data_IF_290945778773
#
_entry.id   IF_290945778773
#
_cell.length_a   1.000
_cell.length_b   1.000
_cell.length_c   1.000
_cell.angle_alpha   90.00
_cell.angle_beta   90.00
_cell.angle_gamma   90.00
#
_symmetry.space_group_name_H-M   'P 1'
#
loop_
_entity.id
_entity.type
_entity.pdbx_description
1 polymer ?
#
# COMPACT_ATOMS: atom_id res chain seq x y z
N UNK A 1 -62.39 28.01 -7.57
CA UNK A 1 -62.64 26.65 -6.89
C UNK A 1 -61.59 25.72 -7.82
N UNK A 2 -60.35 25.86 -6.94
CA UNK A 2 -58.74 24.57 -7.22
C UNK A 2 -59.46 23.56 -6.88
N UNK A 3 -59.43 22.33 -7.47
CA UNK A 3 -59.65 20.98 -7.66
C UNK A 3 -58.26 20.38 -6.68
N UNK A 4 -57.79 20.07 -5.50
CA UNK A 4 -57.43 19.42 -4.76
C UNK A 4 -56.84 17.87 -5.83
N UNK A 5 -56.08 17.68 -6.23
CA UNK A 5 -55.46 16.38 -6.37
C UNK A 5 -55.13 15.57 -5.22
N UNK A 6 -55.43 14.47 -4.67
CA UNK A 6 -54.73 13.78 -3.52
C UNK A 6 -53.80 13.03 -4.45
N UNK A 7 -52.47 12.53 -4.03
CA UNK A 7 -51.48 11.58 -4.07
C UNK A 7 -51.93 10.24 -3.41
N UNK A 8 -52.16 9.52 -4.86
CA UNK A 8 -52.28 7.72 -4.15
C UNK A 8 -50.50 7.59 -4.11
N UNK A 9 -50.45 6.89 -2.67
CA UNK A 9 -48.90 6.12 -2.55
C UNK A 9 -48.75 4.87 -3.96
N UNK A 10 -47.84 5.05 -4.36
CA UNK A 10 -47.58 3.25 -5.19
C UNK A 10 -47.41 2.24 -4.41
N UNK A 11 -48.08 1.59 -4.89
CA UNK A 11 -48.04 -0.09 -4.15
C UNK A 11 -46.51 -0.65 -4.05
N UNK A 12 -45.82 -0.88 -2.89
CA UNK A 12 -44.71 -1.37 -2.70
C UNK A 12 -45.18 -3.18 -3.53
N UNK A 13 -44.31 -3.36 -4.38
CA UNK A 13 -44.02 -4.72 -4.40
C UNK A 13 -42.82 -5.36 -3.90
N UNK A 14 -43.50 -6.43 -3.39
CA UNK A 14 -42.27 -6.95 -2.62
C UNK A 14 -41.70 -8.12 -3.44
N UNK A 15 -40.73 -7.70 -3.61
CA UNK A 15 -39.64 -8.87 -4.25
C UNK A 15 -39.87 -9.99 -3.78
N UNK A 16 -39.79 -11.25 -4.73
CA UNK A 16 -39.63 -12.76 -4.66
C UNK A 16 -38.27 -12.97 -3.96
N UNK A 17 -38.11 -13.37 -3.05
CA UNK A 17 -36.88 -14.07 -2.60
C UNK A 17 -36.33 -15.22 -3.63
N UNK A 18 -35.45 -15.08 -4.57
CA UNK A 18 -35.32 -15.85 -5.78
C UNK A 18 -34.43 -16.93 -4.95
N UNK A 19 -35.06 -18.06 -5.11
CA UNK A 19 -34.61 -19.43 -4.59
C UNK A 19 -32.65 -19.46 -5.60
N UNK A 20 -32.21 -19.85 -4.50
CA UNK A 20 -30.47 -20.45 -5.34
C UNK A 20 -30.83 -21.81 -5.28
N UNK A 21 -31.23 -21.73 -6.53
CA UNK A 21 -31.01 -23.65 -7.05
C UNK A 21 -31.06 -23.71 -8.38
N UNK A 22 -29.53 -23.00 -8.80
CA UNK A 22 -29.08 -23.26 -10.35
C UNK A 22 -28.14 -23.97 -10.19
N UNK A 23 -27.98 -25.75 -11.07
CA UNK A 23 -27.19 -26.58 -11.09
C UNK A 23 -25.94 -26.15 -11.96
N UNK A 24 -24.71 -26.57 -11.15
CA UNK A 24 -23.69 -26.23 -11.44
C UNK A 24 -22.83 -26.86 -12.67
N UNK A 25 -24.03 -27.52 -13.17
CA UNK A 25 -23.44 -28.48 -13.91
C UNK A 25 -23.80 -28.46 -15.67
N UNK A 26 -24.41 -27.38 -16.01
CA UNK A 26 -24.35 -27.05 -17.17
C UNK A 26 -23.89 -25.40 -17.32
N UNK A 27 -23.08 -25.41 -18.66
CA UNK A 27 -22.13 -24.10 -18.45
C UNK A 27 -22.55 -22.72 -18.85
N UNK A 28 -24.18 -22.65 -18.32
CA UNK A 28 -24.92 -21.86 -18.85
C UNK A 28 -25.57 -22.06 -20.39
N UNK A 29 -25.23 -23.18 -20.75
CA UNK A 29 -26.00 -23.50 -22.00
C UNK A 29 -27.71 -23.66 -22.03
N UNK A 30 -28.28 -23.81 -21.20
CA UNK A 30 -29.55 -23.58 -20.94
C UNK A 30 -30.03 -22.14 -20.53
N UNK A 31 -29.04 -21.26 -20.25
CA UNK A 31 -29.37 -19.98 -19.84
C UNK A 31 -28.90 -19.25 -21.13
N UNK A 32 -28.50 -19.39 -21.50
CA UNK A 32 -27.81 -18.97 -22.98
C UNK A 32 -29.57 -19.10 -24.07
N UNK A 33 -29.56 -20.50 -24.25
CA UNK A 33 -30.83 -21.06 -24.76
C UNK A 33 -32.21 -20.17 -24.50
N UNK A 34 -32.28 -20.13 -23.65
CA UNK A 34 -33.50 -19.68 -22.83
C UNK A 34 -33.41 -17.98 -23.68
N UNK A 35 -32.30 -17.31 -22.95
CA UNK A 35 -32.05 -15.81 -23.66
C UNK A 35 -32.14 -15.81 -24.67
N UNK A 36 -31.85 -16.49 -25.87
CA UNK A 36 -31.91 -16.59 -27.43
C UNK A 36 -33.39 -16.72 -27.65
N UNK A 37 -33.89 -17.65 -27.10
CA UNK A 37 -35.50 -18.30 -27.50
C UNK A 37 -36.10 -17.04 -27.00
N UNK A 38 -35.97 -16.37 -26.01
CA UNK A 38 -36.70 -15.08 -25.68
C UNK A 38 -36.14 -13.95 -26.41
N UNK A 39 -35.01 -13.28 -26.65
CA UNK A 39 -35.15 -12.17 -27.49
C UNK A 39 -35.57 -12.52 -28.76
N UNK A 40 -35.44 -13.85 -29.87
CA UNK A 40 -36.40 -13.89 -31.05
C UNK A 40 -37.95 -13.66 -30.65
N UNK A 41 -38.21 -14.07 -29.27
CA UNK A 41 -39.98 -13.71 -29.50
C UNK A 41 -40.44 -11.96 -29.38
N UNK A 42 -39.38 -11.18 -28.58
CA UNK A 42 -39.67 -10.33 -27.91
C UNK A 42 -38.22 -9.20 -28.35
N UNK A 43 -38.56 -8.44 -29.62
CA UNK A 43 -37.53 -7.19 -30.26
C UNK A 43 -37.05 -6.83 -28.87
N UNK A 44 -38.16 -5.86 -27.97
CA UNK A 44 -37.02 -4.92 -27.26
C UNK A 44 -36.59 -5.61 -25.88
N UNK A 45 -36.62 -6.81 -26.22
CA UNK A 45 -35.35 -7.76 -24.96
C UNK A 45 -34.15 -7.85 -25.97
N UNK A 46 -34.25 -8.65 -27.08
CA UNK A 46 -33.13 -8.05 -28.25
C UNK A 46 -32.43 -7.21 -28.11
N UNK A 47 -32.81 -5.74 -28.08
CA UNK A 47 -32.47 -4.48 -28.17
C UNK A 47 -31.54 -4.05 -26.77
N UNK A 48 -32.52 -4.74 -25.55
CA UNK A 48 -31.90 -4.46 -24.58
C UNK A 48 -30.34 -5.08 -24.12
N UNK A 49 -30.83 -6.19 -24.75
CA UNK A 49 -29.65 -7.75 -24.34
C UNK A 49 -28.50 -6.62 -25.42
N UNK A 50 -29.15 -6.63 -26.73
CA UNK A 50 -27.68 -6.20 -27.91
C UNK A 50 -27.29 -4.56 -26.64
N UNK A 51 -27.63 -3.91 -26.49
CA UNK A 51 -27.27 -2.23 -25.62
C UNK A 51 -26.47 -2.92 -24.48
N UNK A 52 -26.96 -3.72 -23.48
CA UNK A 52 -26.19 -4.50 -22.21
C UNK A 52 -24.77 -4.49 -22.83
N UNK A 53 -24.68 -5.64 -23.67
CA UNK A 53 -23.60 -6.57 -24.33
C UNK A 53 -22.58 -5.76 -25.25
N UNK A 54 -23.19 -4.46 -25.32
CA UNK A 54 -22.48 -3.07 -26.27
C UNK A 54 -21.59 -2.31 -25.12
N UNK A 55 -22.33 -2.27 -24.14
CA UNK A 55 -21.90 -1.56 -23.16
C UNK A 55 -21.29 -2.25 -22.72
N UNK A 56 -21.11 -3.64 -22.35
CA UNK A 56 -20.22 -4.47 -21.67
C UNK A 56 -19.19 -4.41 -22.54
N UNK A 57 -18.90 -4.85 -23.95
CA UNK A 57 -17.56 -4.88 -24.58
C UNK A 57 -16.69 -3.08 -24.78
N UNK A 58 -17.82 -1.91 -25.11
CA UNK A 58 -17.01 -1.03 -25.05
C UNK A 58 -16.07 -0.62 -23.30
N UNK A 59 -16.85 -1.43 -22.08
CA UNK A 59 -16.11 -1.29 -21.28
C UNK A 59 -14.70 -2.32 -21.40
N UNK A 60 -15.23 -3.48 -22.31
CA UNK A 60 -14.09 -4.26 -21.61
C UNK A 60 -13.21 -3.55 -22.82
N UNK A 61 -13.20 -3.33 -24.16
CA UNK A 61 -12.38 -2.44 -25.20
C UNK A 61 -11.64 -1.75 -24.52
N UNK A 62 -11.95 -0.69 -23.74
CA UNK A 62 -11.20 0.60 -22.60
C UNK A 62 -10.66 -0.59 -21.48
N UNK A 63 -10.51 -1.85 -21.34
CA UNK A 63 -9.58 -2.54 -20.52
C UNK A 63 -8.22 -2.96 -21.33
N UNK A 64 -8.20 -2.21 -22.02
CA UNK A 64 -6.96 -2.90 -23.19
C UNK A 64 -6.26 -1.32 -22.21
N UNK A 65 -5.59 -1.64 -21.17
CA UNK A 65 -4.14 -0.91 -20.48
C UNK A 65 -3.48 -0.61 -21.94
N UNK A 66 -3.12 -0.31 -22.23
CA UNK A 66 -2.02 0.55 -23.23
C UNK A 66 -0.75 -0.24 -22.27
N UNK A 67 -0.01 -1.12 -23.24
CA UNK A 67 1.21 -1.34 -22.72
C UNK A 67 1.92 -0.68 -22.87
N UNK A 68 2.15 0.41 -23.79
CA UNK A 68 2.57 1.66 -23.70
C UNK A 68 2.77 2.16 -22.25
N UNK A 69 1.48 2.59 -21.79
CA UNK A 69 1.30 2.95 -20.36
C UNK A 69 1.73 3.04 -19.02
N UNK A 70 1.83 1.81 -19.25
CA UNK A 70 2.21 0.85 -17.90
C UNK A 70 4.09 1.08 -17.85
N UNK A 71 4.50 1.02 -19.21
CA UNK A 71 5.97 0.74 -19.80
C UNK A 71 6.52 2.33 -19.25
N UNK A 72 5.99 3.60 -19.95
CA UNK A 72 5.92 5.11 -19.22
C UNK A 72 6.27 5.13 -18.16
N UNK A 73 5.15 5.30 -16.80
CA UNK A 73 5.12 4.88 -15.46
C UNK A 73 5.89 4.60 -14.64
N UNK A 74 6.83 3.16 -15.50
CA UNK A 74 7.78 2.56 -14.60
C UNK A 74 9.07 3.20 -15.22
N UNK A 75 8.87 3.59 -16.54
CA UNK A 75 9.83 4.57 -16.89
C UNK A 75 10.27 5.55 -16.09
N UNK A 76 9.19 6.78 -16.00
CA UNK A 76 9.16 7.99 -14.94
C UNK A 76 9.22 8.11 -14.10
N UNK A 77 9.00 6.66 -13.22
CA UNK A 77 9.71 6.55 -11.88
C UNK A 77 11.37 6.53 -11.79
N UNK A 78 11.67 5.24 -12.47
CA UNK A 78 12.99 4.61 -12.91
C UNK A 78 13.68 5.55 -13.05
N UNK A 79 13.48 6.76 -13.72
CA UNK A 79 14.24 8.10 -13.84
C UNK A 79 14.22 9.22 -13.05
N UNK A 80 13.28 9.21 -12.53
CA UNK A 80 13.11 10.00 -10.98
C UNK A 80 13.93 9.63 -10.16
N UNK A 81 14.27 8.36 -9.78
CA UNK A 81 15.40 7.42 -8.66
C UNK A 81 16.81 7.74 -9.74
N UNK A 82 16.64 7.55 -10.30
CA UNK A 82 18.38 8.02 -11.37
C UNK A 82 18.71 9.17 -11.19
N UNK A 83 17.54 9.90 -11.91
CA UNK A 83 18.61 11.56 -11.42
C UNK A 83 18.71 11.96 -10.06
N UNK A 84 17.67 11.64 -9.24
CA UNK A 84 17.49 12.45 -7.96
C UNK A 84 18.57 11.60 -6.90
N UNK A 85 19.01 10.30 -7.30
CA UNK A 85 19.43 9.63 -6.71
C UNK A 85 21.25 9.43 -7.31
N UNK A 86 21.52 10.53 -7.57
CA UNK A 86 23.32 10.55 -8.64
C UNK A 86 23.83 11.05 -7.56
N UNK A 87 25.00 10.84 -7.27
CA UNK A 87 25.85 10.95 -6.62
C UNK A 87 26.40 12.91 -6.43
N UNK A 88 26.46 13.66 -7.69
CA UNK A 88 26.23 14.55 -7.79
C UNK A 88 25.11 15.30 -7.71
N UNK A 89 23.81 15.06 -7.52
CA UNK A 89 22.44 15.41 -6.85
C UNK A 89 22.56 16.28 -5.90
N UNK A 90 21.95 17.07 -5.52
CA UNK A 90 21.93 18.36 -4.61
C UNK A 90 20.80 17.86 -3.62
N UNK A 91 21.00 17.94 -1.94
CA UNK A 91 19.82 17.42 -1.08
C UNK A 91 18.69 18.46 -1.70
N UNK A 92 18.40 19.44 -2.44
CA UNK A 92 17.03 19.98 -2.99
C UNK A 92 16.37 19.22 -4.09
N UNK A 93 17.21 18.39 -5.11
CA UNK A 93 16.97 17.47 -5.72
C UNK A 93 16.75 15.82 -5.15
N UNK A 94 17.41 15.86 -4.51
CA UNK A 94 16.71 14.22 -3.80
C UNK A 94 15.36 14.57 -2.74
N UNK A 95 15.14 15.83 -2.24
CA UNK A 95 14.12 15.81 -1.43
C UNK A 95 12.79 16.26 -2.62
N UNK A 96 13.00 16.92 -3.71
CA UNK A 96 12.03 16.87 -4.31
C UNK A 96 11.72 15.77 -5.32
N UNK A 97 12.78 14.93 -5.92
CA UNK A 97 12.15 13.61 -6.03
C UNK A 97 11.98 12.40 -5.43
N UNK A 98 12.30 12.62 -4.00
CA UNK A 98 11.52 11.65 -3.14
C UNK A 98 10.34 11.71 -2.49
N UNK A 99 9.83 13.36 -2.19
CA UNK A 99 8.70 13.61 -2.40
C UNK A 99 7.68 13.29 -3.57
N UNK A 100 7.93 13.59 -4.99
CA UNK A 100 7.54 13.06 -6.03
C UNK A 100 7.13 11.77 -6.14
N UNK A 101 8.03 10.91 -6.19
CA UNK A 101 7.74 9.18 -5.53
C UNK A 101 6.93 9.22 -4.65
N UNK A 102 6.87 9.71 -3.15
CA UNK A 102 5.82 9.52 -2.07
C UNK A 102 4.35 10.28 -2.57
N UNK A 103 4.33 11.72 -3.43
CA UNK A 103 3.17 11.33 -3.91
C UNK A 103 2.72 10.79 -5.44
N UNK A 104 3.58 10.38 -6.18
CA UNK A 104 3.17 8.97 -7.23
C UNK A 104 2.54 7.78 -5.90
N UNK A 105 3.60 7.36 -4.88
CA UNK A 105 2.98 6.26 -4.47
C UNK A 105 1.03 6.32 -3.85
N UNK A 106 1.39 7.50 -3.27
CA UNK A 106 0.34 7.73 -2.63
C UNK A 106 -1.05 8.01 -3.89
N UNK A 107 -0.99 8.23 -5.04
CA UNK A 107 -1.77 8.55 -6.11
C UNK A 107 -2.15 6.92 -6.50
N UNK A 108 -1.09 5.61 -6.36
CA UNK A 108 -1.09 4.71 -6.85
C UNK A 108 -2.35 3.55 -5.97
N UNK A 109 -2.07 3.90 -4.31
CA UNK A 109 -2.60 3.65 -3.69
C UNK A 109 -3.94 4.19 -3.40
N UNK A 110 -4.30 5.04 -3.87
CA UNK A 110 -5.82 6.06 -3.33
C UNK A 110 -6.18 5.54 -5.05
N UNK A 111 -5.62 5.13 -6.33
CA UNK A 111 -6.19 5.04 -7.34
C UNK A 111 -7.79 4.14 -7.58
N UNK A 112 -8.18 3.13 -6.40
CA UNK A 112 -9.26 2.04 -6.61
C UNK A 112 -10.22 2.57 -6.43
N UNK A 113 -10.79 3.88 -6.78
CA UNK A 113 -12.08 4.50 -7.42
C UNK A 113 -12.79 4.01 -8.28
N UNK A 114 -11.67 3.69 -9.59
CA UNK A 114 -12.57 2.67 -10.97
C UNK A 114 -11.55 1.61 -11.25
N UNK A 115 -12.12 0.94 -11.99
CA UNK A 115 -11.77 -0.21 -12.51
C UNK A 115 -10.17 -0.51 -13.16
N UNK A 116 -9.83 1.01 -13.85
CA UNK A 116 -8.27 1.60 -14.11
C UNK A 116 -7.52 1.69 -13.33
N UNK A 117 -8.23 2.65 -12.15
CA UNK A 117 -7.04 1.98 -10.42
C UNK A 117 -6.72 0.74 -9.81
N UNK A 118 -7.49 0.15 -10.05
CA UNK A 118 -7.60 -1.28 -9.70
C UNK A 118 -6.62 -2.13 -10.49
N UNK A 119 -6.70 -2.11 -11.65
CA UNK A 119 -5.19 -2.67 -12.71
C UNK A 119 -3.95 -2.38 -12.31
N UNK A 120 -4.30 -0.59 -11.62
CA UNK A 120 -2.62 0.19 -11.97
C UNK A 120 -1.94 -0.58 -10.39
N UNK A 121 -2.95 -0.80 -9.59
CA UNK A 121 -2.48 -1.38 -8.14
C UNK A 121 -2.07 -2.83 -7.87
N UNK A 122 -2.81 -3.62 -8.91
CA UNK A 122 -2.37 -4.74 -9.27
C UNK A 122 -0.94 -5.38 -10.51
N UNK A 123 -0.76 -4.03 -10.86
CA UNK A 123 0.28 -4.04 -11.26
C UNK A 123 1.76 -3.60 -10.51
N UNK A 124 1.33 -3.04 -9.30
CA UNK A 124 2.65 -2.52 -8.10
C UNK A 124 2.69 -3.32 -7.73
N UNK A 125 2.05 -4.39 -7.40
CA UNK A 125 2.09 -5.29 -6.41
C UNK A 125 3.32 -6.40 -6.79
N UNK A 126 3.40 -6.46 -7.66
CA UNK A 126 4.67 -7.02 -7.97
C UNK A 126 5.85 -6.40 -8.62
N UNK A 127 6.06 -5.04 -8.87
CA UNK A 127 6.34 -4.37 -9.11
C UNK A 127 7.48 -3.64 -8.19
N UNK A 128 8.98 -4.04 -7.98
CA UNK A 128 10.26 -3.29 -7.14
C UNK A 128 10.28 -2.19 -7.76
N UNK A 129 9.83 -1.46 -8.87
CA UNK A 129 10.54 -0.25 -9.32
C UNK A 129 10.37 0.86 -8.50
N UNK A 130 8.93 0.47 -8.19
CA UNK A 130 8.89 1.94 -7.23
C UNK A 130 9.69 2.20 -5.75
N UNK A 131 9.64 0.58 -5.29
CA UNK A 131 10.80 0.69 -3.97
C UNK A 131 12.13 1.31 -4.40
N UNK A 132 12.77 -0.28 -5.65
CA UNK A 132 14.41 0.72 -6.10
C UNK A 132 14.37 1.84 -6.16
N UNK A 133 13.58 2.98 -6.66
CA UNK A 133 13.59 3.96 -7.26
C UNK A 133 13.58 5.00 -6.15
N UNK A 134 12.69 4.63 -4.67
CA UNK A 134 12.86 5.43 -3.93
C UNK A 134 14.50 5.47 -2.92
N UNK A 135 14.69 3.67 -2.69
CA UNK A 135 16.26 3.45 -1.67
C UNK A 135 16.95 4.16 -2.90
N UNK A 136 17.20 4.08 -4.35
CA UNK A 136 18.30 5.13 -4.76
C UNK A 136 18.65 6.25 -4.72
N UNK A 137 17.48 7.06 -4.08
CA UNK A 137 17.47 8.41 -3.36
C UNK A 137 18.13 8.08 -2.43
N UNK A 138 17.58 7.67 -1.38
CA UNK A 138 17.56 7.48 -0.19
C UNK A 138 19.16 7.07 0.51
N UNK A 139 19.63 5.97 -0.32
CA UNK A 139 21.18 5.32 -0.36
C UNK A 139 21.94 6.35 -0.91
N UNK A 140 21.56 7.42 -1.64
CA UNK A 140 22.56 8.77 -1.86
C UNK A 140 22.69 9.25 -0.76
N UNK A 141 21.42 9.82 -0.11
CA UNK A 141 21.86 10.62 1.10
C UNK A 141 22.58 10.24 2.06
N UNK A 142 23.04 11.18 2.93
CA UNK A 142 24.19 10.44 4.45
C UNK A 142 23.26 11.00 5.19
N UNK A 143 23.82 10.83 6.47
CA UNK A 143 22.85 10.34 7.57
C UNK A 143 21.68 12.06 8.03
N UNK A 144 22.89 13.11 7.97
CA UNK A 144 22.48 14.28 8.27
C UNK A 144 21.26 14.88 7.03
N UNK A 145 22.09 14.37 5.85
CA UNK A 145 21.07 14.30 4.85
C UNK A 145 19.14 13.80 5.14
N UNK A 146 19.63 12.58 5.75
CA UNK A 146 18.06 11.16 5.69
C UNK A 146 17.51 12.25 7.25
N UNK A 147 18.36 12.88 8.54
CA UNK A 147 17.64 13.51 9.29
C UNK A 147 16.66 14.58 9.28
N UNK A 148 17.47 15.61 7.79
CA UNK A 148 16.85 16.73 7.68
C UNK A 148 15.75 16.37 6.40
N UNK A 149 16.20 15.62 5.80
CA UNK A 149 14.71 14.99 5.09
C UNK A 149 13.45 15.03 5.73
N UNK A 150 13.63 13.89 7.20
CA UNK A 150 12.33 13.87 8.00
C UNK A 150 11.82 14.83 8.45
N UNK A 151 12.77 15.72 9.13
CA UNK A 151 12.14 17.25 9.49
C UNK A 151 11.13 17.87 8.73
N UNK A 152 11.11 17.94 7.51
CA UNK A 152 10.34 19.03 6.12
C UNK A 152 9.33 19.15 6.95
N UNK A 153 9.34 20.08 7.00
CA UNK A 153 7.59 20.39 7.74
C UNK A 153 7.33 21.36 6.23
N UNK A 154 5.79 21.01 5.45
CA UNK A 154 5.44 21.72 4.34
C UNK A 154 4.04 22.69 5.36
N UNK A 155 3.83 23.24 6.40
CA UNK A 155 3.03 23.52 6.75
C UNK A 155 1.91 23.01 7.24
N UNK A 156 1.92 21.36 6.62
CA UNK A 156 0.59 20.43 7.10
C UNK A 156 1.14 19.30 7.90
N UNK A 157 1.90 18.47 7.51
CA UNK A 157 2.54 17.87 8.12
C UNK A 157 4.33 17.28 7.86
N UNK A 158 5.23 16.64 8.93
CA UNK A 158 6.30 16.54 8.45
C UNK A 158 6.49 15.18 7.35
N UNK A 159 8.07 15.42 6.73
CA UNK A 159 8.10 14.45 5.61
C UNK A 159 7.84 12.81 6.67
N UNK A 160 8.37 12.90 7.64
CA UNK A 160 8.32 11.40 8.20
C UNK A 160 6.92 11.01 7.87
N UNK A 161 5.91 11.94 9.08
CA UNK A 161 4.50 10.97 8.95
C UNK A 161 4.07 11.13 7.91
N UNK A 162 4.29 11.76 6.40
CA UNK A 162 3.96 11.42 5.37
C UNK A 162 4.39 10.20 4.43
N UNK A 163 5.49 9.88 5.46
CA UNK A 163 6.00 8.37 4.71
C UNK A 163 5.60 7.02 5.59
N UNK A 164 4.97 7.48 7.11
CA UNK A 164 4.37 6.07 7.79
C UNK A 164 2.81 6.38 6.80
N UNK A 165 2.15 7.22 6.22
CA UNK A 165 1.22 7.67 6.36
C UNK A 165 1.13 6.59 4.53
N UNK A 166 2.08 6.88 4.02
CA UNK A 166 2.32 6.15 2.68
C UNK A 166 2.87 4.34 2.89
N UNK A 167 3.15 4.34 3.52
CA UNK A 167 3.71 2.67 4.37
C UNK A 167 2.30 2.43 4.83
N UNK A 168 1.26 3.00 5.54
CA UNK A 168 -0.10 2.35 5.58
C UNK A 168 -1.02 2.41 4.72
N UNK A 169 -0.97 2.86 3.75
CA UNK A 169 -2.14 2.80 2.48
C UNK A 169 -1.27 1.36 1.74
N UNK A 170 -0.17 1.35 1.77
CA UNK A 170 0.55 0.30 1.18
C UNK A 170 0.35 -0.89 1.16
N UNK A 171 0.26 -1.30 2.75
CA UNK A 171 0.05 -1.55 3.65
C UNK A 171 -2.17 -2.71 3.04
N UNK A 172 -2.39 -1.44 3.15
CA UNK A 172 -3.99 -1.44 2.95
C UNK A 172 -4.58 -2.30 1.57
N UNK A 173 -3.81 -1.29 0.85
CA UNK A 173 -3.46 -2.27 -1.01
C UNK A 173 -3.00 -3.04 -1.29
N UNK A 174 -2.14 -3.51 -0.30
CA UNK A 174 -1.06 -4.58 -0.68
C UNK A 174 -0.17 -3.88 -1.88
N UNK A 175 0.41 -2.93 -1.97
CA UNK A 175 1.13 -2.68 -3.18
C UNK A 175 2.59 -2.04 -2.49
N UNK A 176 3.54 -2.41 -2.79
CA UNK A 176 5.11 -1.88 -2.60
C UNK A 176 5.36 -2.38 -1.38
N UNK A 177 5.70 -3.71 -1.34
CA UNK A 177 5.94 -4.57 -0.21
C UNK A 177 7.17 -4.40 0.26
N UNK A 178 8.57 -4.07 -0.14
CA UNK A 178 9.33 -3.56 0.50
C UNK A 178 9.91 -2.26 0.77
N UNK A 179 8.32 -1.61 0.99
CA UNK A 179 8.76 -0.23 1.41
C UNK A 179 9.00 0.26 2.64
N UNK A 180 8.81 -0.67 3.42
CA UNK A 180 9.50 -0.69 4.89
C UNK A 180 10.92 -0.65 4.84
N UNK A 181 11.49 -1.36 3.85
CA UNK A 181 13.28 -0.95 3.69
C UNK A 181 13.47 0.58 3.55
N UNK A 182 12.91 0.99 2.29
CA UNK A 182 12.96 2.51 2.43
C UNK A 182 13.17 3.63 3.76
N UNK A 183 11.60 3.01 4.40
CA UNK A 183 11.48 3.85 5.67
C UNK A 183 12.64 3.76 6.86
N UNK A 184 13.04 2.33 7.20
CA UNK A 184 13.57 2.15 7.86
C UNK A 184 15.35 2.31 7.70
N UNK A 185 15.48 2.44 6.11
CA UNK A 185 17.20 3.68 5.92
C UNK A 185 16.56 5.01 5.84
N UNK A 186 15.76 4.98 5.92
CA UNK A 186 15.75 6.76 5.84
C UNK A 186 15.89 7.38 7.48
N UNK A 187 15.27 6.80 8.53
CA UNK A 187 14.54 6.56 9.67
C UNK A 187 16.18 6.72 10.41
N UNK A 188 17.18 5.53 10.30
CA UNK A 188 18.62 5.11 10.16
C UNK A 188 17.77 4.45 11.18
N UNK A 189 19.26 3.66 11.50
CA UNK A 189 19.19 2.83 13.47
C UNK A 189 19.28 3.52 14.54
N UNK A 190 18.25 3.59 15.01
CA UNK A 190 18.29 4.39 16.65
C UNK A 190 19.69 3.46 17.47
N UNK A 191 20.57 4.44 17.29
CA UNK A 191 21.64 4.19 18.12
C UNK A 191 21.17 3.91 19.43
N UNK A 192 21.35 2.03 19.55
CA UNK A 192 20.59 1.78 21.23
C UNK A 192 21.65 2.34 21.98
N UNK A 193 21.35 3.28 22.63
CA UNK A 193 21.85 3.72 23.96
C UNK A 193 22.86 2.43 25.05
N UNK A 194 24.39 2.45 23.90
CA UNK A 194 24.93 2.14 25.36
C UNK A 194 24.83 1.88 26.75
N UNK A 195 24.60 1.32 27.35
CA UNK A 195 23.78 0.51 28.75
C UNK A 195 25.42 0.72 29.42
N UNK A 196 25.41 1.85 30.21
CA UNK A 196 26.66 1.94 31.16
C UNK A 196 26.32 0.83 31.93
N UNK A 197 26.87 -0.21 31.78
CA UNK A 197 27.09 -1.40 33.04
C UNK A 197 28.14 -0.89 34.19
N UNK A 198 27.32 -0.39 34.42
CA UNK A 198 27.58 0.12 35.98
C UNK A 198 28.80 -1.02 37.04
N UNK A 199 29.89 -0.96 36.55
CA UNK A 199 30.44 -2.26 37.26
C UNK A 199 30.78 -2.53 38.99
N UNK A 200 29.38 -3.03 39.30
CA UNK A 200 29.16 -3.28 40.91
C UNK A 200 30.57 -3.89 41.13
N UNK A 201 31.59 -3.04 42.05
CA UNK A 201 32.58 -3.57 42.76
C UNK A 201 32.36 -4.60 43.58
N UNK A 202 32.35 -5.97 43.22
CA UNK A 202 31.76 -6.89 44.63
C UNK A 202 33.42 -7.47 45.33
N UNK A 203 32.96 -6.21 46.98
CA UNK A 203 34.18 -6.67 47.81
C UNK A 203 34.03 -7.80 48.66
N UNK A 204 34.03 -9.14 48.41
CA UNK A 204 33.22 -10.29 49.50
C UNK A 204 34.98 -10.99 49.54
N UNK A 205 35.47 -10.83 51.07
CA UNK A 205 36.29 -11.24 51.56
C UNK A 205 35.81 -11.80 53.26
N UNK A 206 35.28 -12.38 53.75
CA UNK A 206 35.48 -13.35 54.91
C UNK A 206 35.54 -14.86 54.76
N UNK A 207 36.45 -15.29 54.91
CA UNK A 207 36.22 -16.47 55.56
C UNK A 207 37.53 -16.60 56.83
N UNK A 208 36.57 -17.24 58.09
CA UNK A 208 37.56 -17.82 58.96
C UNK A 208 38.44 -19.25 59.22
N UNK A 209 39.34 -18.97 59.91
CA UNK A 209 39.37 -20.37 60.98
C UNK A 209 40.59 -21.15 60.80
N UNK A 210 41.49 -21.25 61.34
CA UNK A 210 42.96 -22.54 61.05
C UNK A 210 43.65 -22.87 62.43
N UNK A 211 43.09 -23.31 63.59
CA UNK A 211 43.42 -23.62 64.40
C UNK A 211 44.51 -24.34 64.62
N UNK A 212 45.87 -24.18 65.38
CA UNK A 212 47.42 -25.09 65.55
C UNK A 212 47.23 -24.79 67.32
N UNK A 213 47.13 -25.82 67.59
CA UNK A 213 47.49 -25.78 69.17
C UNK A 213 49.10 -26.32 69.87
N UNK A 214 49.20 -26.13 70.97
CA UNK A 214 50.80 -26.62 71.04
C UNK A 214 51.92 -25.06 71.96
N UNK A 215 52.44 -25.20 72.58
CA UNK A 215 52.54 -26.11 74.39
C UNK A 215 53.06 -24.76 75.21
N UNK A 216 53.11 -24.69 76.52
CA UNK A 216 53.40 -23.57 77.64
C UNK A 216 54.63 -23.58 78.16
N UNK A 217 55.33 -23.07 78.48
CA UNK A 217 56.92 -23.07 79.73
C UNK A 217 57.10 -21.77 79.44
N UNK A 218 56.28 -21.15 80.72
CA UNK A 218 56.90 -21.51 82.94
C UNK A 218 58.76 -20.33 82.98
N UNK A 219 58.55 -19.45 83.56
CA UNK A 219 59.90 -18.33 84.04
C UNK A 219 60.14 -17.74 83.34
#
# INVERSE_FOLDING_TARGET
>A
MATHHLHQPFPHTTSPRASKHFHAADDGTTLKAMLLQLTAAHPGIADYVRRTYSSYLAREQARVVDFDHHSKSIYTIRRIGEQAGTPSASFGTRRSGLETLRKIGKTICLSSNDTLGHEVQKQFQQSECFTEAMEAIVDSMNDEERAWMCEINDGRSIFAEKMEELRNLSADYCVFDSLYVVIDELYGEEEGEDGDEDEENENDDGDEEGLIPRQPECW
#
